data_IF_176242872948
#
_entry.id   IF_176242872948
#
_cell.length_a   1.000
_cell.length_b   1.000
_cell.length_c   1.000
_cell.angle_alpha   90.00
_cell.angle_beta   90.00
_cell.angle_gamma   90.00
#
_symmetry.space_group_name_H-M   'P 1'
#
loop_
_entity.id
_entity.type
_entity.pdbx_description
1 polymer ?
#
# COMPACT_ATOMS: atom_id res chain seq x y z
N UNK A 1 -36.69 30.87 -10.55
CA UNK A 1 -35.72 30.24 -11.66
C UNK A 1 -34.45 30.33 -11.23
N UNK A 2 -33.76 29.56 -12.20
CA UNK A 2 -31.97 28.64 -12.02
C UNK A 2 -31.94 28.08 -10.90
N UNK A 3 -31.92 26.74 -10.59
CA UNK A 3 -31.44 25.90 -11.51
C UNK A 3 -29.59 25.06 -10.69
N UNK A 4 -29.88 24.75 -10.04
CA UNK A 4 -28.65 23.59 -9.63
C UNK A 4 -28.19 22.70 -10.53
N UNK A 5 -26.93 21.92 -10.92
CA UNK A 5 -26.55 21.04 -11.07
C UNK A 5 -25.45 19.87 -10.27
N UNK A 6 -25.78 19.57 -9.27
CA UNK A 6 -25.19 18.38 -8.92
C UNK A 6 -25.02 17.22 -9.44
N UNK A 7 -23.81 17.19 -10.33
CA UNK A 7 -23.69 15.88 -10.65
C UNK A 7 -22.69 15.02 -9.61
N UNK A 8 -23.63 13.97 -8.93
CA UNK A 8 -23.08 12.63 -7.74
C UNK A 8 -22.62 12.06 -9.18
N UNK A 9 -21.35 11.76 -8.89
CA UNK A 9 -20.27 10.77 -9.55
C UNK A 9 -20.80 9.58 -8.08
N UNK A 10 -21.20 8.15 -9.21
CA UNK A 10 -21.68 7.50 -7.70
C UNK A 10 -19.69 6.93 -8.06
N UNK A 11 -18.68 6.70 -6.37
CA UNK A 11 -17.71 6.08 -6.14
C UNK A 11 -18.44 4.36 -5.60
N UNK A 12 -17.85 4.20 -6.83
CA UNK A 12 -18.16 2.60 -7.08
C UNK A 12 -17.05 1.81 -6.08
N UNK A 13 -17.46 1.27 -4.84
CA UNK A 13 -16.91 0.68 -3.85
C UNK A 13 -15.35 0.05 -4.42
N UNK A 14 -14.18 0.93 -3.87
CA UNK A 14 -12.96 -0.18 -4.14
C UNK A 14 -12.71 -0.45 -2.94
N UNK A 15 -12.14 -1.86 -2.71
CA UNK A 15 -11.87 -3.05 -1.37
C UNK A 15 -11.00 -1.91 -0.55
N UNK A 16 -11.58 -1.60 1.30
CA UNK A 16 -10.72 -0.99 1.98
C UNK A 16 -9.75 -1.35 2.14
N UNK A 17 -9.05 -2.66 1.59
CA UNK A 17 -7.65 -3.57 1.77
C UNK A 17 -6.61 -2.66 1.65
N UNK A 18 -6.63 -1.61 0.70
CA UNK A 18 -5.33 -1.24 -0.13
C UNK A 18 -5.47 0.44 0.51
N UNK A 19 -5.81 0.83 1.41
CA UNK A 19 -5.71 2.65 1.65
C UNK A 19 -4.66 2.26 2.77
N UNK A 20 -4.27 1.50 3.20
CA UNK A 20 -2.97 1.38 4.47
C UNK A 20 -1.86 1.51 4.39
N UNK A 21 -1.38 1.02 2.77
CA UNK A 21 -0.23 1.72 2.24
C UNK A 21 0.55 2.57 2.27
N UNK A 22 0.81 3.49 3.61
CA UNK A 22 1.87 4.65 3.51
C UNK A 22 2.80 4.81 4.25
N UNK A 23 3.59 4.68 2.83
CA UNK A 23 5.17 4.47 4.20
C UNK A 23 5.69 5.99 3.77
N UNK A 24 6.40 6.51 4.96
CA UNK A 24 6.95 7.77 5.41
C UNK A 24 7.48 8.18 4.35
N UNK A 25 7.89 9.71 4.51
CA UNK A 25 8.57 10.59 3.19
C UNK A 25 10.20 10.29 3.06
N UNK A 26 10.24 10.07 2.13
CA UNK A 26 11.70 9.62 1.41
C UNK A 26 12.38 10.83 1.47
N UNK A 27 12.49 12.12 2.06
CA UNK A 27 13.12 13.16 2.38
C UNK A 27 14.16 13.11 3.19
N UNK A 28 13.63 12.72 4.10
CA UNK A 28 14.50 12.10 5.30
C UNK A 28 15.63 11.54 4.74
N UNK A 29 16.03 10.31 3.91
CA UNK A 29 16.86 10.00 3.75
C UNK A 29 17.88 10.55 2.91
N UNK A 30 17.72 11.52 2.74
CA UNK A 30 18.74 12.27 1.92
C UNK A 30 19.60 12.78 2.37
N UNK A 31 19.68 13.43 3.91
CA UNK A 31 20.80 14.35 4.46
C UNK A 31 21.87 12.99 5.04
N UNK A 32 21.82 11.61 5.20
CA UNK A 32 22.28 11.01 5.68
C UNK A 32 23.65 10.61 5.24
N UNK A 33 23.38 10.42 3.73
CA UNK A 33 24.96 10.23 2.52
C UNK A 33 26.42 11.21 2.34
N UNK A 34 25.64 12.08 2.90
CA UNK A 34 26.28 13.29 2.37
C UNK A 34 27.54 13.63 3.43
N UNK A 35 28.72 13.22 3.78
CA UNK A 35 29.91 13.20 4.40
C UNK A 35 31.33 13.41 3.61
N UNK A 36 31.07 13.90 2.36
CA UNK A 36 32.79 14.04 1.47
C UNK A 36 32.59 14.96 0.61
N UNK A 37 33.67 15.81 0.39
CA UNK A 37 33.70 17.11 0.26
C UNK A 37 33.39 17.76 -1.90
N UNK A 38 32.31 18.40 -1.70
CA UNK A 38 31.21 18.49 -2.74
C UNK A 38 31.86 19.24 -3.69
N UNK A 39 31.68 19.04 -4.71
CA UNK A 39 31.82 20.13 -5.69
C UNK A 39 31.07 21.47 -5.82
N UNK A 40 31.14 22.25 -6.63
CA UNK A 40 30.32 23.52 -6.46
C UNK A 40 28.90 23.40 -6.99
N UNK A 41 28.42 22.20 -7.86
CA UNK A 41 27.48 21.79 -8.31
C UNK A 41 26.51 21.12 -7.45
N UNK A 42 27.54 20.24 -6.76
CA UNK A 42 26.74 19.28 -5.56
C UNK A 42 26.14 19.88 -4.24
N UNK A 43 27.01 20.99 -3.97
CA UNK A 43 26.52 21.85 -3.69
C UNK A 43 25.30 22.71 -3.53
N UNK A 44 24.86 23.14 -4.81
CA UNK A 44 23.76 23.78 -5.74
C UNK A 44 22.44 22.58 -5.13
N UNK A 45 22.99 21.70 -5.61
CA UNK A 45 21.82 20.56 -5.70
C UNK A 45 21.29 20.24 -4.13
N UNK A 46 22.13 20.35 -2.96
CA UNK A 46 21.95 19.96 -1.73
C UNK A 46 21.23 20.99 -1.42
N UNK A 47 21.52 22.87 -1.76
CA UNK A 47 20.57 24.07 -1.18
C UNK A 47 19.73 24.08 -1.51
N UNK A 48 19.19 23.21 -2.99
CA UNK A 48 18.08 23.24 -3.86
C UNK A 48 17.16 22.18 -3.19
N UNK A 49 17.30 20.99 -2.77
CA UNK A 49 16.62 19.70 -2.30
C UNK A 49 16.41 20.49 -0.89
N UNK A 50 17.07 21.43 -0.12
CA UNK A 50 16.99 21.60 1.36
C UNK A 50 16.07 23.15 1.60
N UNK A 51 15.99 24.09 0.25
CA UNK A 51 15.38 24.54 0.37
C UNK A 51 13.82 24.43 -0.53
N UNK A 52 13.93 23.24 -0.97
CA UNK A 52 12.48 22.85 -1.44
C UNK A 52 11.90 21.78 -0.37
N UNK A 53 12.52 21.10 0.27
CA UNK A 53 11.95 20.85 1.87
C UNK A 53 11.77 21.81 2.83
N UNK A 54 12.18 22.74 3.09
CA UNK A 54 12.21 24.00 3.59
C UNK A 54 10.63 24.57 3.62
N UNK A 55 10.33 24.63 2.26
CA UNK A 55 8.81 25.05 1.78
C UNK A 55 8.01 24.02 1.93
N UNK A 56 8.36 22.92 1.84
CA UNK A 56 7.32 22.02 2.22
C UNK A 56 6.53 21.64 3.33
N UNK A 57 7.79 22.29 4.59
CA UNK A 57 7.65 21.72 5.78
C UNK A 57 7.38 23.23 6.55
N UNK A 58 6.91 24.66 6.06
CA UNK A 58 7.05 25.92 6.85
C UNK A 58 5.84 25.82 7.31
N UNK A 59 5.10 26.32 7.70
CA UNK A 59 3.79 26.83 8.70
C UNK A 59 3.60 28.65 7.99
N UNK A 60 2.86 28.59 7.05
CA UNK A 60 1.92 27.73 6.00
C UNK A 60 2.80 26.95 5.12
N UNK A 61 2.51 25.87 4.50
CA UNK A 61 3.60 25.47 3.54
C UNK A 61 3.48 25.86 2.13
N UNK A 62 4.73 26.16 1.29
CA UNK A 62 4.58 26.96 0.35
C UNK A 62 4.76 26.32 -0.71
N UNK A 63 4.07 24.98 -1.48
CA UNK A 63 4.43 24.02 -2.21
C UNK A 63 4.24 24.50 -3.71
N UNK A 64 4.18 25.91 -3.91
CA UNK A 64 4.13 26.41 -5.43
C UNK A 64 6.19 26.67 -5.46
N UNK A 65 6.66 27.78 -4.32
CA UNK A 65 8.00 27.53 -4.16
C UNK A 65 8.57 26.53 -4.14
N UNK A 66 8.12 25.17 -4.03
CA UNK A 66 9.02 23.63 -3.12
C UNK A 66 9.03 23.50 -4.73
N UNK A 67 7.70 23.14 -5.51
CA UNK A 67 7.78 22.57 -7.27
C UNK A 67 8.71 23.19 -7.80
N UNK A 68 9.21 25.14 -7.82
CA UNK A 68 10.14 25.96 -8.37
C UNK A 68 11.46 25.71 -7.88
N UNK A 69 11.47 25.17 -6.34
CA UNK A 69 13.15 24.87 -6.12
C UNK A 69 13.44 23.30 -6.89
N UNK A 70 12.52 22.28 -7.09
CA UNK A 70 12.90 21.41 -7.86
C UNK A 70 12.90 21.21 -9.04
N UNK A 71 12.37 21.87 -9.91
CA UNK A 71 11.80 22.45 -11.27
C UNK A 71 13.14 22.72 -11.76
N UNK A 72 14.15 23.98 -10.51
CA UNK A 72 15.46 24.89 -10.99
C UNK A 72 16.37 23.83 -11.01
N UNK A 73 16.80 22.42 -10.25
CA UNK A 73 17.58 21.77 -10.54
C UNK A 73 18.07 21.24 -11.77
N UNK A 74 16.62 20.59 -12.41
CA UNK A 74 17.00 20.35 -13.85
C UNK A 74 17.86 21.36 -15.34
N UNK A 75 17.91 22.77 -14.68
CA UNK A 75 18.48 23.43 -15.73
C UNK A 75 19.98 23.49 -15.42
N UNK A 76 20.63 22.69 -14.14
CA UNK A 76 21.83 22.24 -14.03
C UNK A 76 22.57 20.81 -14.64
N UNK A 77 21.66 20.39 -14.99
CA UNK A 77 21.58 18.88 -15.64
C UNK A 77 21.97 17.85 -14.37
N UNK A 78 21.03 17.49 -13.73
CA UNK A 78 21.56 16.74 -12.64
C UNK A 78 22.14 15.46 -12.75
N UNK A 79 23.38 14.60 -12.00
CA UNK A 79 23.52 13.19 -12.34
C UNK A 79 22.51 12.45 -12.49
N UNK A 80 22.04 11.39 -13.12
CA UNK A 80 20.66 10.50 -13.70
C UNK A 80 20.06 10.31 -11.78
N UNK A 81 21.06 9.82 -11.19
CA UNK A 81 20.24 9.28 -9.85
C UNK A 81 19.74 10.44 -9.12
N UNK A 82 19.85 11.44 -9.32
CA UNK A 82 19.35 12.75 -8.88
C UNK A 82 18.35 13.17 -9.59
N UNK A 83 18.11 13.14 -10.31
CA UNK A 83 17.28 13.41 -11.93
C UNK A 83 16.43 12.40 -11.65
N UNK A 84 16.21 11.55 -11.75
CA UNK A 84 15.20 10.59 -11.54
C UNK A 84 14.55 10.40 -10.03
N UNK A 85 15.14 10.88 -9.01
CA UNK A 85 14.87 11.23 -7.71
C UNK A 85 14.28 12.24 -7.38
N UNK A 86 14.39 13.29 -8.19
CA UNK A 86 13.42 14.96 -7.94
C UNK A 86 12.07 14.30 -9.40
N UNK A 87 12.41 14.02 -10.39
CA UNK A 87 11.21 13.29 -11.15
C UNK A 87 10.09 12.31 -9.81
N UNK A 88 10.81 11.64 -9.12
CA UNK A 88 10.02 11.05 -8.09
C UNK A 88 9.11 11.74 -7.22
N UNK A 89 9.87 12.66 -6.55
CA UNK A 89 9.46 13.89 -5.31
C UNK A 89 8.22 15.09 -6.22
N UNK A 90 8.56 15.33 -7.48
CA UNK A 90 8.04 16.14 -8.30
C UNK A 90 6.45 15.51 -8.08
N UNK A 91 6.62 14.54 -8.70
CA UNK A 91 5.18 13.43 -8.27
C UNK A 91 4.38 13.19 -7.82
N UNK A 92 5.07 12.60 -6.49
CA UNK A 92 4.43 12.51 -5.54
C UNK A 92 4.18 14.32 -4.80
N UNK A 93 4.96 15.23 -4.95
CA UNK A 93 4.02 16.66 -4.80
C UNK A 93 2.77 16.48 -5.31
N UNK A 94 3.12 16.79 -6.85
CA UNK A 94 1.91 17.05 -7.46
C UNK A 94 0.35 16.30 -7.16
N UNK A 95 0.87 14.91 -7.15
CA UNK A 95 -0.13 14.32 -6.30
C UNK A 95 -0.98 14.65 -5.12
N UNK A 96 0.21 14.90 -4.31
CA UNK A 96 -0.23 14.91 -2.69
C UNK A 96 -1.42 16.53 -2.70
N UNK A 97 -0.64 17.72 -3.46
CA UNK A 97 -1.03 18.75 -3.08
C UNK A 97 -2.15 19.58 -4.18
N UNK A 98 -1.52 18.92 -5.57
CA UNK A 98 -2.27 19.64 -6.86
C UNK A 98 -3.32 18.80 -7.08
N UNK A 99 -3.81 19.21 -8.29
CA UNK A 99 -4.70 19.36 -9.27
C UNK A 99 -4.31 18.25 -10.93
N UNK A 100 -2.94 18.69 -11.07
CA UNK A 100 -2.32 18.21 -12.24
C UNK A 100 -2.05 16.79 -12.31
N UNK A 101 -2.49 15.92 -12.54
CA UNK A 101 -2.49 14.58 -12.66
C UNK A 101 -1.84 14.38 -14.19
N UNK A 102 -1.76 15.09 -14.87
CA UNK A 102 -1.15 14.42 -16.10
C UNK A 102 0.54 15.32 -15.90
N UNK A 103 0.65 16.08 -15.15
CA UNK A 103 2.15 16.76 -15.61
C UNK A 103 2.80 15.39 -13.99
N UNK A 104 1.79 15.38 -13.04
CA UNK A 104 2.67 14.52 -11.95
C UNK A 104 2.78 13.00 -12.89
N UNK A 105 1.63 12.26 -13.69
CA UNK A 105 2.33 10.89 -14.67
C UNK A 105 3.85 11.14 -15.37
N UNK A 106 3.75 12.18 -16.17
CA UNK A 106 4.94 13.00 -16.74
C UNK A 106 6.47 12.55 -16.03
N UNK A 107 6.11 13.31 -15.03
CA UNK A 107 7.02 13.10 -14.07
C UNK A 107 7.74 11.53 -13.79
N UNK A 108 6.21 11.17 -13.21
CA UNK A 108 6.17 9.68 -12.41
C UNK A 108 7.46 8.69 -13.81
N UNK A 109 6.56 8.83 -15.14
CA UNK A 109 7.10 8.33 -16.01
C UNK A 109 8.61 8.06 -16.77
N UNK A 110 8.96 9.74 -16.45
CA UNK A 110 10.62 10.06 -16.62
C UNK A 110 11.62 9.17 -15.51
N UNK A 111 10.76 9.66 -14.09
CA UNK A 111 11.77 8.47 -13.30
C UNK A 111 11.39 6.90 -13.30
N UNK A 112 10.38 6.71 -13.94
CA UNK A 112 10.74 4.97 -14.23
C UNK A 112 11.45 4.72 -15.82
N UNK A 113 11.67 5.55 -16.72
CA UNK A 113 12.72 5.54 -17.32
C UNK A 113 14.00 5.53 -17.27
N UNK A 114 14.44 6.70 -16.47
CA UNK A 114 15.54 7.05 -15.50
C UNK A 114 16.21 6.11 -14.66
N UNK A 115 14.95 5.32 -13.59
CA UNK A 115 15.74 4.62 -13.11
C UNK A 115 15.69 2.96 -13.15
N UNK A 116 15.06 2.43 -14.23
CA UNK A 116 14.99 0.75 -14.46
C UNK A 116 16.45 0.58 -14.78
N UNK A 117 17.64 1.04 -15.39
CA UNK A 117 19.08 0.85 -15.44
C UNK A 117 19.85 1.02 -14.55
N UNK A 118 19.49 1.72 -13.20
CA UNK A 118 20.47 2.30 -12.54
C UNK A 118 20.38 1.18 -11.22
N UNK A 119 21.16 0.53 -10.71
CA UNK A 119 21.55 -0.69 -10.15
C UNK A 119 21.41 0.30 -8.50
N UNK A 120 20.83 -0.90 -7.33
CA UNK A 120 20.90 -0.66 -6.11
C UNK A 120 19.75 0.96 -5.78
N UNK A 121 18.69 0.96 -6.81
CA UNK A 121 18.38 1.92 -6.36
C UNK A 121 16.87 1.79 -6.37
N UNK A 122 16.41 0.37 -5.75
CA UNK A 122 15.41 -0.10 -5.30
C UNK A 122 13.76 0.85 -4.71
N UNK A 123 14.53 1.65 -3.64
CA UNK A 123 13.80 2.67 -3.39
C UNK A 123 12.82 3.90 -4.29
N UNK A 124 13.91 4.32 -5.10
CA UNK A 124 13.26 5.22 -5.98
C UNK A 124 12.24 4.42 -7.15
N UNK A 125 13.53 3.29 -7.88
CA UNK A 125 12.38 2.15 -8.87
C UNK A 125 11.23 1.67 -8.57
N UNK A 126 10.85 0.89 -7.04
CA UNK A 126 9.53 0.43 -6.75
C UNK A 126 8.32 1.53 -6.30
N UNK A 127 9.08 2.53 -5.59
CA UNK A 127 8.28 3.44 -5.15
C UNK A 127 7.51 4.36 -6.42
N UNK A 128 8.17 4.81 -7.52
CA UNK A 128 8.30 5.20 -8.68
C UNK A 128 6.82 4.24 -9.64
N UNK A 129 7.28 2.84 -9.76
CA UNK A 129 6.31 1.60 -9.98
C UNK A 129 4.87 1.55 -10.14
N UNK A 130 5.04 1.66 -7.97
CA UNK A 130 3.92 1.70 -7.17
C UNK A 130 2.89 2.73 -7.63
N UNK A 131 3.46 4.11 -7.91
CA UNK A 131 2.95 5.73 -7.41
C UNK A 131 2.16 6.02 -8.74
N UNK A 132 3.22 5.27 -10.13
CA UNK A 132 2.94 5.25 -11.33
C UNK A 132 1.14 4.38 -11.80
N UNK A 133 1.56 3.32 -11.32
CA UNK A 133 0.42 2.35 -11.37
C UNK A 133 -0.76 3.03 -10.44
N UNK A 134 -0.50 3.32 -9.60
CA UNK A 134 -1.65 4.22 -8.64
C UNK A 134 -2.45 5.42 -9.47
N UNK A 135 -1.19 6.25 -10.27
CA UNK A 135 -2.01 7.16 -11.71
C UNK A 135 -2.67 6.55 -12.35
N UNK A 136 -2.51 5.54 -12.97
CA UNK A 136 -2.79 4.88 -14.23
C UNK A 136 -4.52 4.46 -13.70
N UNK A 137 -4.09 3.79 -12.29
CA UNK A 137 -5.85 3.29 -11.92
C UNK A 137 -6.34 4.37 -11.80
N UNK A 138 -6.08 5.77 -11.13
CA UNK A 138 -7.20 6.93 -10.99
C UNK A 138 -7.88 7.42 -12.08
N UNK A 139 -6.89 7.00 -13.27
CA UNK A 139 -7.57 7.83 -14.54
C UNK A 139 -8.20 6.44 -15.24
N UNK A 140 -8.34 5.21 -14.61
CA UNK A 140 -9.35 4.04 -15.45
C UNK A 140 -8.35 3.28 -16.53
N UNK A 141 -7.27 3.50 -17.14
CA UNK A 141 -5.73 3.51 -17.54
C UNK A 141 -5.47 1.98 -17.02
N UNK A 142 -6.16 0.98 -16.12
CA UNK A 142 -5.46 -0.58 -15.97
C UNK A 142 -4.44 -1.18 -16.59
N UNK A 143 -4.72 -1.07 -18.14
CA UNK A 143 -3.88 -1.59 -18.89
C UNK A 143 -2.75 -1.19 -18.67
N UNK A 144 -2.09 0.27 -18.73
CA UNK A 144 -0.94 0.86 -18.50
C UNK A 144 -0.20 0.36 -17.20
N UNK A 145 -0.72 0.32 -16.21
CA UNK A 145 -0.77 -0.22 -14.79
C UNK A 145 0.05 -1.91 -14.91
N UNK A 146 -0.90 -2.20 -15.01
CA UNK A 146 -0.50 -4.11 -14.96
C UNK A 146 0.97 -4.40 -15.72
N UNK A 147 1.34 -3.85 -16.89
CA UNK A 147 2.96 -4.39 -17.30
C UNK A 147 3.95 -3.53 -15.92
N UNK A 148 4.18 -2.31 -15.98
CA UNK A 148 4.47 -1.74 -14.84
C UNK A 148 4.51 -2.35 -13.55
N UNK A 149 3.49 -2.65 -13.24
CA UNK A 149 3.66 -3.55 -11.80
C UNK A 149 4.38 -4.98 -11.97
N UNK A 150 3.87 -5.40 -13.76
CA UNK A 150 4.68 -6.63 -13.69
C UNK A 150 6.27 -6.86 -13.69
N UNK A 151 6.82 -5.47 -14.82
CA UNK A 151 7.90 -5.74 -14.38
C UNK A 151 8.62 -5.57 -13.40
N UNK A 152 7.96 -4.31 -12.38
CA UNK A 152 8.52 -4.13 -11.11
C UNK A 152 8.86 -5.27 -10.19
N UNK A 153 7.86 -6.67 -10.23
CA UNK A 153 7.39 -7.71 -9.74
C UNK A 153 8.75 -8.38 -9.83
N UNK A 154 9.00 -8.33 -11.55
CA UNK A 154 10.55 -9.50 -11.75
C UNK A 154 11.55 -9.02 -11.58
N UNK A 155 11.91 -7.50 -11.08
CA UNK A 155 12.83 -6.73 -10.88
C UNK A 155 13.22 -6.65 -8.96
N UNK A 156 11.97 -7.14 -8.55
CA UNK A 156 12.18 -6.94 -7.01
C UNK A 156 11.93 -8.07 -6.42
N UNK A 157 12.46 -9.36 -7.14
CA UNK A 157 12.67 -11.14 -6.05
C UNK A 157 13.14 -11.15 -4.88
N UNK A 158 14.50 -10.02 -4.65
CA UNK A 158 15.92 -10.15 -3.95
C UNK A 158 15.30 -9.27 -2.81
N UNK A 159 13.83 -8.23 -2.90
CA UNK A 159 13.51 -7.27 -2.34
C UNK A 159 12.45 -8.01 -1.79
N UNK A 160 11.88 -8.85 -0.32
CA UNK A 160 11.02 -9.13 -0.04
C UNK A 160 9.36 -8.43 0.03
N UNK A 161 9.98 -7.05 0.63
CA UNK A 161 9.46 -5.54 1.11
C UNK A 161 8.49 -5.17 -0.31
N UNK A 162 9.17 -5.29 -0.95
CA UNK A 162 8.77 -4.79 -2.28
C UNK A 162 8.15 -5.26 -3.14
N UNK A 163 8.86 -6.82 -3.08
CA UNK A 163 8.19 -7.74 -3.95
C UNK A 163 6.63 -8.05 -3.22
N UNK A 164 6.46 -8.44 -2.43
CA UNK A 164 5.37 -8.29 -1.74
C UNK A 164 4.32 -7.20 -1.84
N UNK A 165 4.64 -5.62 -1.44
CA UNK A 165 4.16 -4.94 -1.67
C UNK A 165 3.35 -4.48 -3.49
N UNK A 166 4.08 -4.96 -4.44
CA UNK A 166 3.79 -5.08 -6.18
C UNK A 166 2.91 -6.19 -5.86
N UNK A 167 2.99 -7.53 -5.93
CA UNK A 167 2.58 -8.56 -5.49
C UNK A 167 1.08 -8.59 -5.32
N UNK A 168 0.76 -7.85 -4.00
CA UNK A 168 -0.55 -6.69 -3.51
C UNK A 168 -1.40 -6.12 -4.07
N UNK A 169 -0.33 -4.72 -4.65
CA UNK A 169 -1.04 -4.04 -5.43
C UNK A 169 -1.48 -4.38 -7.10
N UNK A 170 -0.81 -5.24 -8.20
CA UNK A 170 -1.32 -5.90 -9.10
C UNK A 170 -2.47 -6.53 -8.89
N UNK A 171 -2.53 -7.57 -7.57
CA UNK A 171 -3.58 -8.51 -7.64
C UNK A 171 -4.88 -7.54 -7.53
N UNK A 172 -4.77 -6.59 -6.95
CA UNK A 172 -5.64 -5.58 -6.76
C UNK A 172 -6.16 -4.71 -7.82
N UNK A 173 -4.88 -4.41 -8.76
CA UNK A 173 -5.45 -4.22 -10.19
C UNK A 173 -6.25 -4.81 -11.14
N UNK A 174 -6.31 -6.51 -10.95
CA UNK A 174 -6.89 -7.73 -11.19
C UNK A 174 -8.57 -7.34 -10.80
N UNK A 175 -8.15 -7.57 -9.11
CA UNK A 175 -9.58 -7.85 -8.66
C UNK A 175 -10.56 -5.95 -9.01
N UNK A 176 -10.16 -4.99 -9.27
CA UNK A 176 -10.59 -3.99 -9.63
C UNK A 176 -11.19 -3.97 -11.01
N UNK A 177 -10.46 -4.59 -12.08
CA UNK A 177 -11.18 -5.12 -13.09
C UNK A 177 -11.67 -6.66 -13.28
N UNK A 178 -12.29 -7.07 -12.23
CA UNK A 178 -12.90 -7.92 -11.97
C UNK A 178 -12.22 -9.79 -12.21
N UNK A 179 -11.10 -9.51 -12.21
CA UNK A 179 -10.59 -10.77 -12.89
C UNK A 179 -9.96 -11.29 -11.85
N UNK A 180 -10.95 -11.67 -10.75
CA UNK A 180 -10.61 -12.30 -9.56
C UNK A 180 -9.70 -13.78 -10.29
N UNK A 181 -9.88 -14.43 -10.95
CA UNK A 181 -9.03 -15.41 -11.06
C UNK A 181 -7.53 -14.92 -11.10
N UNK A 182 -7.01 -14.19 -11.72
CA UNK A 182 -5.53 -13.36 -11.64
C UNK A 182 -4.95 -13.42 -10.66
N UNK A 183 -6.03 -12.20 -10.27
CA UNK A 183 -5.87 -12.02 -8.49
C UNK A 183 -5.37 -13.09 -7.32
N UNK A 184 -6.20 -13.60 -7.62
CA UNK A 184 -6.35 -15.33 -6.94
C UNK A 184 -4.50 -15.98 -6.75
N UNK A 185 -4.32 -15.90 -7.96
CA UNK A 185 -3.18 -16.41 -8.86
C UNK A 185 -2.06 -15.73 -7.95
N UNK A 186 -1.73 -14.43 -8.44
CA UNK A 186 -0.89 -13.73 -8.12
C UNK A 186 -0.79 -13.69 -6.14
N UNK A 187 -1.99 -13.59 -5.49
CA UNK A 187 -2.12 -13.67 -4.23
C UNK A 187 -1.46 -15.42 -3.73
N UNK A 188 -1.55 -16.16 -4.49
CA UNK A 188 -0.71 -17.48 -4.31
C UNK A 188 0.59 -17.27 -4.23
N UNK A 189 1.25 -16.82 -5.92
CA UNK A 189 2.04 -16.52 -5.71
C UNK A 189 2.99 -16.06 -4.82
N UNK A 190 2.47 -14.84 -4.02
CA UNK A 190 2.70 -14.16 -2.56
C UNK A 190 3.05 -15.17 -1.46
N UNK A 191 2.12 -16.20 -1.36
CA UNK A 191 2.22 -17.30 -0.04
C UNK A 191 3.27 -18.11 -0.29
N UNK A 192 3.57 -18.38 -1.41
CA UNK A 192 4.91 -19.56 -1.78
C UNK A 192 6.34 -18.33 -1.79
N UNK A 193 6.26 -16.30 -2.47
CA UNK A 193 7.62 -16.10 -1.43
C UNK A 193 7.75 -15.82 -0.14
N UNK A 194 6.87 -15.58 0.33
CA UNK A 194 7.12 -15.37 2.07
C UNK A 194 7.64 -16.62 2.50
N UNK A 195 7.25 -17.89 1.94
CA UNK A 195 7.87 -19.29 2.62
C UNK A 195 9.44 -19.34 2.54
N UNK A 196 9.60 -18.21 1.76
CA UNK A 196 11.50 -18.62 1.10
C UNK A 196 11.84 -17.87 2.30
N UNK A 197 11.21 -16.88 2.76
CA UNK A 197 11.61 -15.63 3.81
C UNK A 197 11.38 -15.52 4.89
N UNK A 198 10.73 -16.56 5.42
CA UNK A 198 9.73 -17.05 6.36
C UNK A 198 9.13 -15.93 7.33
N UNK A 199 8.60 -15.35 6.02
CA UNK A 199 7.77 -13.92 6.12
C UNK A 199 6.06 -14.68 6.77
N UNK A 200 6.34 -15.33 8.40
CA UNK A 200 4.70 -15.78 8.50
C UNK A 200 3.46 -14.64 8.79
N UNK A 201 4.01 -13.46 8.72
CA UNK A 201 2.82 -12.43 9.42
C UNK A 201 2.40 -12.07 7.78
N UNK A 202 3.31 -12.12 6.57
CA UNK A 202 2.44 -11.61 5.34
C UNK A 202 2.17 -13.01 4.78
N UNK A 203 3.20 -14.22 5.39
CA UNK A 203 1.63 -15.35 4.35
C UNK A 203 0.46 -15.32 4.87
N UNK A 204 -0.01 -15.17 5.70
CA UNK A 204 -0.89 -15.09 6.95
C UNK A 204 -1.90 -14.07 6.01
N UNK A 205 -1.45 -12.64 5.68
CA UNK A 205 -2.23 -11.97 4.62
C UNK A 205 -2.14 -12.56 3.74
N UNK A 206 -1.37 -12.65 2.62
CA UNK A 206 -1.94 -13.12 0.91
C UNK A 206 -2.62 -14.57 1.43
N UNK A 207 -3.01 -15.19 2.56
CA UNK A 207 -3.58 -16.40 2.42
C UNK A 207 -5.21 -15.97 2.88
N UNK A 208 -5.39 -14.33 3.56
CA UNK A 208 -6.89 -14.18 3.71
C UNK A 208 -6.87 -13.54 3.02
N UNK A 209 -6.54 -12.55 1.74
CA UNK A 209 -6.49 -11.39 0.99
C UNK A 209 -6.89 -12.66 -0.35
N UNK A 210 -6.34 -13.87 -0.22
CA UNK A 210 -7.24 -14.60 -1.00
C UNK A 210 -8.36 -15.53 -1.09
N UNK A 211 -8.13 -15.96 0.17
CA UNK A 211 -10.03 -16.03 0.89
C UNK A 211 -10.82 -15.41 0.40
N UNK A 212 -10.48 -14.03 0.55
CA UNK A 212 -11.89 -12.58 0.25
C UNK A 212 -11.85 -12.44 -1.21
N UNK A 213 -10.76 -12.80 -1.99
CA UNK A 213 -10.89 -12.52 -3.67
C UNK A 213 -11.94 -13.68 -4.11
N UNK A 214 -11.83 -15.27 -3.48
CA UNK A 214 -12.78 -16.26 -3.91
C UNK A 214 -13.69 -16.38 -3.17
N UNK A 215 -14.35 -15.68 -2.20
CA UNK A 215 -15.60 -14.84 -1.50
C UNK A 215 -16.22 -14.38 -2.41
N UNK A 216 -15.31 -13.10 -3.03
CA UNK A 216 -16.22 -12.37 -3.78
C UNK A 216 -16.67 -12.82 -5.68
N UNK A 217 -15.93 -13.69 -5.81
CA UNK A 217 -15.91 -14.49 -7.05
C UNK A 217 -16.86 -15.95 -7.00
N UNK A 218 -17.25 -16.27 -5.83
CA UNK A 218 -18.23 -17.17 -5.31
C UNK A 218 -18.04 -18.59 -5.14
N UNK A 219 -16.26 -18.73 -5.20
CA UNK A 219 -16.33 -19.58 -5.40
C UNK A 219 -15.70 -20.73 -3.73
N UNK A 220 -16.64 -20.76 -3.33
CA UNK A 220 -16.96 -21.54 -1.58
C UNK A 220 -16.16 -22.64 -1.32
N UNK A 221 -15.48 -23.28 -2.42
CA UNK A 221 -15.31 -25.52 -1.84
C UNK A 221 -13.73 -24.66 -1.29
N UNK A 222 -13.32 -24.17 -1.74
CA UNK A 222 -11.62 -24.19 -1.08
C UNK A 222 -11.39 -23.01 -0.15
N UNK A 223 -12.32 -21.93 0.31
CA UNK A 223 -12.31 -20.79 0.71
C UNK A 223 -11.83 -21.34 2.75
N UNK A 224 -12.55 -22.50 2.96
CA UNK A 224 -12.34 -22.99 4.06
C UNK A 224 -11.19 -23.51 4.09
N UNK A 225 -10.74 -24.03 3.52
CA UNK A 225 -9.36 -25.37 3.21
C UNK A 225 -8.39 -23.99 3.87
N UNK A 226 -7.95 -22.54 3.17
CA UNK A 226 -7.80 -20.95 3.32
C UNK A 226 -7.59 -20.74 4.15
N UNK A 227 -8.76 -20.88 5.03
CA UNK A 227 -9.12 -20.17 6.27
C UNK A 227 -8.50 -20.89 7.19
N UNK A 228 -8.54 -22.04 6.87
CA UNK A 228 -7.84 -23.48 8.34
C UNK A 228 -6.43 -22.79 8.20
N UNK A 229 -6.25 -23.18 7.41
CA UNK A 229 -4.41 -22.87 7.21
C UNK A 229 -4.44 -21.93 7.66
N UNK A 230 -4.78 -20.13 7.58
CA UNK A 230 -4.45 -19.49 7.78
C UNK A 230 -4.58 -19.11 9.30
N UNK A 231 -5.69 -19.46 10.07
CA UNK A 231 -5.54 -19.83 11.58
C UNK A 231 -5.09 -20.65 11.68
N UNK A 232 -4.58 -21.48 11.41
CA UNK A 232 -3.56 -23.04 12.26
C UNK A 232 -2.14 -21.74 12.49
N UNK A 233 -1.79 -21.45 11.15
CA UNK A 233 -0.83 -19.74 11.19
C UNK A 233 -0.81 -19.07 12.49
N UNK A 234 -1.98 -18.12 12.41
CA UNK A 234 -1.85 -17.12 13.14
C UNK A 234 -1.65 -17.46 14.54
N UNK A 235 -2.54 -18.92 14.96
CA UNK A 235 -2.22 -19.12 16.06
C UNK A 235 -0.74 -19.87 16.68
N UNK A 236 0.06 -19.93 15.27
CA UNK A 236 0.88 -20.96 16.09
C UNK A 236 2.42 -20.43 15.78
N UNK A 237 2.32 -19.57 14.64
CA UNK A 237 3.15 -19.08 14.33
C UNK A 237 3.50 -17.58 14.14
N UNK A 238 2.88 -16.74 14.96
CA UNK A 238 2.95 -15.16 14.88
C UNK A 238 3.33 -15.26 16.21
N UNK A 239 4.19 -14.46 16.77
CA UNK A 239 4.54 -13.77 17.77
C UNK A 239 4.48 -13.28 18.20
N UNK A 240 4.18 -11.71 17.63
CA UNK A 240 3.87 -10.95 17.81
C UNK A 240 2.70 -10.40 18.45
N UNK A 241 2.06 -10.29 19.47
CA UNK A 241 0.85 -10.35 20.05
C UNK A 241 -0.09 -9.49 19.34
N UNK A 242 0.28 -7.69 19.23
CA UNK A 242 -0.16 -6.78 18.61
C UNK A 242 -0.51 -7.25 17.05
N UNK A 243 0.26 -7.95 16.14
CA UNK A 243 -0.08 -8.29 15.10
C UNK A 243 -0.89 -9.53 14.62
N UNK A 244 -0.71 -10.08 15.95
CA UNK A 244 -1.94 -11.78 15.94
C UNK A 244 -3.03 -11.19 15.68
N UNK A 245 -3.61 -10.12 16.81
CA UNK A 245 -5.06 -9.63 17.27
C UNK A 245 -5.27 -8.88 15.77
N UNK A 246 -4.76 -8.28 14.94
CA UNK A 246 -4.59 -7.50 13.88
C UNK A 246 -5.50 -8.91 12.63
N UNK A 247 -4.50 -9.45 12.43
CA UNK A 247 -4.68 -10.67 11.74
C UNK A 247 -6.14 -11.15 11.81
N UNK A 248 -5.98 -11.53 13.38
CA UNK A 248 -7.31 -12.35 13.97
C UNK A 248 -8.66 -11.88 13.98
N UNK A 249 -8.78 -10.52 13.67
CA UNK A 249 -10.02 -9.55 13.35
C UNK A 249 -10.19 -9.97 11.49
N UNK A 250 -9.14 -9.74 10.80
CA UNK A 250 -9.21 -10.28 9.15
C UNK A 250 -9.83 -11.32 9.06
N UNK A 251 -9.42 -12.28 9.98
CA UNK A 251 -9.51 -13.68 9.87
C UNK A 251 -11.07 -13.90 9.75
N UNK A 252 -11.76 -13.77 11.60
CA UNK A 252 -13.13 -13.59 12.01
C UNK A 252 -13.83 -12.72 11.25
N UNK A 253 -13.50 -11.95 10.40
CA UNK A 253 -14.58 -11.00 9.56
C UNK A 253 -14.92 -11.88 7.83
N UNK A 254 -13.71 -12.49 7.72
CA UNK A 254 -13.77 -13.84 6.51
C UNK A 254 -14.35 -14.58 6.40
N UNK A 255 -14.51 -15.26 8.04
CA UNK A 255 -15.27 -16.97 8.46
C UNK A 255 -17.00 -16.17 8.66
N UNK A 256 -16.84 -14.91 9.05
CA UNK A 256 -18.06 -14.53 9.77
C UNK A 256 -19.40 -14.55 8.22
N UNK A 257 -18.45 -13.90 7.78
CA UNK A 257 -18.92 -13.59 6.05
C UNK A 257 -19.23 -15.07 5.24
N UNK A 258 -18.45 -15.73 5.15
CA UNK A 258 -18.55 -17.00 4.67
C UNK A 258 -19.32 -17.64 5.48
N UNK A 259 -19.68 -17.95 6.44
CA UNK A 259 -21.02 -18.89 7.24
C UNK A 259 -22.11 -17.72 7.24
N UNK A 260 -22.36 -16.78 6.64
CA UNK A 260 -23.33 -16.41 6.72
C UNK A 260 -23.86 -16.35 5.21
N UNK A 261 -23.30 -16.42 3.79
CA UNK A 261 -23.35 -17.03 2.68
C UNK A 261 -23.63 -18.16 2.92
N UNK A 262 -23.36 -19.57 3.39
CA UNK A 262 -23.44 -20.76 3.82
C UNK A 262 -24.51 -20.86 4.28
N UNK A 263 -25.74 -20.05 5.09
CA UNK A 263 -26.67 -19.81 6.42
C UNK A 263 -26.23 -20.56 7.37
N UNK A 264 -24.92 -21.07 7.94
CA UNK A 264 -24.63 -21.66 8.83
C UNK A 264 -24.64 -19.99 10.88
N UNK A 265 -25.64 -19.85 10.74
CA UNK A 265 -25.98 -18.63 11.90
C UNK A 265 -25.57 -19.10 13.21
N UNK A 266 -25.62 -20.70 13.65
CA UNK A 266 -24.85 -20.54 15.00
C UNK A 266 -23.41 -20.63 14.88
N UNK A 267 -22.93 -21.15 13.94
CA UNK A 267 -21.35 -20.72 14.04
C UNK A 267 -20.55 -19.35 13.56
N UNK A 268 -21.55 -18.92 13.34
CA UNK A 268 -21.54 -17.29 13.03
C UNK A 268 -21.07 -16.35 14.54
N UNK A 269 -22.30 -16.78 15.54
CA UNK A 269 -22.01 -16.47 16.69
C UNK A 269 -21.09 -16.30 17.22
N UNK A 270 -20.53 -17.57 17.51
CA UNK A 270 -19.08 -17.94 18.11
C UNK A 270 -18.16 -17.46 17.64
N UNK A 271 -17.76 -17.50 15.86
CA UNK A 271 -16.93 -16.48 15.25
C UNK A 271 -17.08 -15.04 15.55
N UNK A 272 -18.49 -14.29 15.80
CA UNK A 272 -18.86 -12.82 16.05
C UNK A 272 -18.51 -12.60 17.17
N UNK A 273 -18.65 -13.26 18.23
CA UNK A 273 -17.66 -13.16 19.75
C UNK A 273 -16.43 -12.97 19.97
N UNK A 274 -16.06 -13.93 18.73
CA UNK A 274 -14.47 -13.78 18.86
C UNK A 274 -13.90 -12.16 18.31
N UNK A 275 -14.72 -12.08 17.17
CA UNK A 275 -14.34 -10.87 16.42
C UNK A 275 -14.44 -9.65 17.20
N UNK A 276 -15.38 -9.35 18.20
CA UNK A 276 -15.44 -8.56 19.26
C UNK A 276 -14.62 -8.35 20.08
N UNK A 277 -14.10 -9.60 20.62
CA UNK A 277 -13.21 -9.63 21.74
C UNK A 277 -11.67 -9.36 20.82
N UNK A 278 -11.45 -9.39 20.20
CA UNK A 278 -10.13 -8.56 19.37
C UNK A 278 -10.20 -7.18 19.07
N UNK A 279 -11.04 -7.09 18.54
CA UNK A 279 -11.78 -5.68 18.29
C UNK A 279 -11.47 -4.91 19.49
N UNK A 280 -12.33 -5.65 20.31
CA UNK A 280 -12.36 -4.73 21.77
C UNK A 280 -10.64 -4.70 22.68
N UNK A 281 -9.84 -6.08 22.14
CA UNK A 281 -9.08 -5.65 22.53
C UNK A 281 -8.03 -4.90 21.98
N UNK A 282 -7.77 -4.93 20.48
CA UNK A 282 -7.54 -3.47 20.50
C UNK A 282 -7.26 -1.95 20.57
N UNK A 283 -8.74 -1.86 20.74
CA UNK A 283 -9.35 -0.42 21.19
C UNK A 283 -9.08 -0.20 22.70
N UNK A 284 -7.98 -1.02 23.28
CA UNK A 284 -8.00 -1.05 25.00
C UNK A 284 -7.20 0.56 24.63
N UNK A 285 -6.94 0.99 26.10
CA UNK A 285 -6.36 2.28 25.90
C UNK A 285 -4.58 1.98 26.14
N UNK A 286 -4.38 1.49 26.73
CA UNK A 286 -3.05 0.95 26.40
C UNK A 286 -3.06 0.36 25.66
N UNK A 287 -3.48 -0.42 24.06
CA UNK A 287 -3.05 -0.56 23.39
C UNK A 287 -2.33 0.30 22.44
N UNK A 288 -0.63 -0.16 22.10
CA UNK A 288 0.50 0.80 21.16
C UNK A 288 -0.42 1.65 19.85
N UNK A 289 0.08 2.52 19.09
CA UNK A 289 -0.23 3.13 18.11
C UNK A 289 0.05 1.90 17.01
N UNK A 290 -0.72 2.89 15.99
CA UNK A 290 -0.38 1.78 14.14
C UNK A 290 1.02 1.88 14.22
N UNK A 291 1.51 2.99 13.77
CA UNK A 291 2.96 3.39 14.00
C UNK A 291 4.35 3.02 14.95
N UNK A 292 3.43 2.14 16.09
CA UNK A 292 4.74 1.64 16.78
C UNK A 292 4.49 -0.13 16.79
N UNK A 293 3.16 -0.39 16.15
CA UNK A 293 3.04 -2.48 15.98
C UNK A 293 3.63 -1.91 14.72
N UNK A 294 3.56 -1.43 13.62
CA UNK A 294 3.39 -1.37 12.05
C UNK A 294 4.73 -0.25 11.89
N UNK A 295 5.78 -0.90 11.53
CA UNK A 295 7.01 -0.25 10.59
C UNK A 295 8.66 -0.78 11.75
N UNK A 296 8.42 -1.43 12.66
CA UNK A 296 9.67 -2.18 12.77
C UNK A 296 10.60 -3.02 11.73
N UNK A 297 9.77 -3.82 11.45
CA UNK A 297 10.02 -4.77 10.23
C UNK A 297 9.75 -4.65 8.93
N UNK A 298 10.48 -4.85 7.88
CA UNK A 298 10.14 -4.35 6.60
C UNK A 298 9.00 -5.20 5.93
N UNK A 299 8.71 -6.69 7.24
CA UNK A 299 8.08 -7.82 6.44
C UNK A 299 6.56 -7.51 7.77
N UNK A 300 6.84 -6.68 8.19
CA UNK A 300 5.57 -6.13 9.07
C UNK A 300 4.55 -4.94 8.85
N UNK A 301 5.35 -3.98 7.62
CA UNK A 301 4.65 -2.74 7.37
C UNK A 301 3.40 -2.52 7.07
N UNK A 302 2.54 -3.89 6.67
CA UNK A 302 1.35 -4.42 5.75
C UNK A 302 0.39 -4.34 6.80
N UNK A 303 -0.49 -3.43 6.52
CA UNK A 303 -1.47 -3.16 7.68
C UNK A 303 -3.04 -3.35 6.69
N UNK A 304 -4.23 -4.38 7.37
CA UNK A 304 -5.46 -4.31 6.33
C UNK A 304 -6.48 -3.35 6.73
N UNK A 305 -6.20 -3.16 7.84
CA UNK A 305 -7.63 -1.71 8.03
C UNK A 305 -6.67 -1.03 9.58
N UNK A 306 -6.54 -0.01 9.49
CA UNK A 306 -6.41 1.08 10.89
C UNK A 306 -6.74 0.66 11.88
N UNK A 307 -6.73 1.09 13.23
CA UNK A 307 -7.43 0.86 14.45
C UNK A 307 -8.62 1.85 14.57
N UNK A 308 -8.26 3.07 13.94
CA UNK A 308 -9.74 3.83 13.71
C UNK A 308 -10.83 3.79 12.78
N UNK A 309 -10.68 2.92 11.73
CA UNK A 309 -11.27 1.81 10.88
C UNK A 309 -12.28 0.44 11.88
N UNK A 310 -11.58 0.18 12.46
CA UNK A 310 -11.58 -1.08 13.21
C UNK A 310 -13.21 -1.23 13.89
N UNK A 311 -13.23 0.01 14.41
CA UNK A 311 -14.68 0.85 15.06
C UNK A 311 -16.17 0.75 14.14
N UNK A 312 -15.53 0.78 12.77
CA UNK A 312 -16.49 0.96 11.97
C UNK A 312 -17.44 -0.50 11.19
N UNK A 313 -16.12 -1.15 11.51
CA UNK A 313 -16.52 -2.99 11.06
C UNK A 313 -17.29 -2.85 12.52
N UNK A 314 -17.20 -3.02 13.80
CA UNK A 314 -18.08 -3.45 14.84
C UNK A 314 -19.74 -3.41 14.24
N UNK A 315 -19.57 -2.26 14.13
CA UNK A 315 -20.66 -1.46 14.13
C UNK A 315 -21.39 -2.23 12.45
N UNK A 316 -20.80 -2.11 11.65
CA UNK A 316 -21.36 -2.78 10.60
C UNK A 316 -21.58 -4.81 10.62
N UNK A 317 -20.87 -5.25 11.33
CA UNK A 317 -20.82 -6.69 11.61
C UNK A 317 -21.85 -6.74 12.13
N UNK A 318 -22.61 -6.04 13.70
CA UNK A 318 -23.34 -6.22 14.62
C UNK A 318 -24.73 -6.07 13.73
N UNK A 319 -25.33 -5.12 13.04
CA UNK A 319 -26.45 -4.72 12.47
C UNK A 319 -26.57 -5.60 10.96
N UNK A 320 -25.56 -6.39 10.67
CA UNK A 320 -25.61 -7.18 9.73
C UNK A 320 -26.35 -8.68 10.13
N UNK A 321 -26.43 -8.96 11.46
CA UNK A 321 -26.39 -9.69 11.85
C UNK A 321 -28.51 -9.84 12.77
#
# INVERSE_FOLDING_TARGET
QKQNPRRRRRRRGSCPFFRGLRANSLLGRFLETGRAMTSSQDACYISLLGLAEYFRTSSPPNIKKCIQCLQALFTFKPPLKVEARTHLQLGQILMAYTKNTELARNHLEQAWMLSENINNFDDVKFDTASLLAQLYQQQEQSSLAKPVLRKAIELSQHNVYWHCKLLFQLAQTHATDKEYALASELLAVGVESTDESNATYLKSLFLLSRAMIMMIERKSSDVLAILNQAGTIIDNAIQNIHLKEYLKVFFFVLQVCHYLQLGQVKTVKTSLKQLQQSIQTIMAPNWPSDEQIFGQNSTEMFMWLPKEQLYVLVYLVTVSH
#
